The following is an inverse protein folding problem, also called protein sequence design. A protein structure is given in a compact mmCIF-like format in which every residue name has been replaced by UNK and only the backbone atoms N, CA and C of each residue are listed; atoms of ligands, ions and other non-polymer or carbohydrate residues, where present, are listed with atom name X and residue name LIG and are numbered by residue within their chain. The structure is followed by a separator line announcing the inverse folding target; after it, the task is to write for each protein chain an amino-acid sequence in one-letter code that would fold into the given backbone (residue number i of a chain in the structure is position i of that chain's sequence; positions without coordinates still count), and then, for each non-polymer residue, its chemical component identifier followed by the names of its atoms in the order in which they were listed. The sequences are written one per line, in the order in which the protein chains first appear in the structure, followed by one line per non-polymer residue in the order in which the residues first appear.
data_IF_560960900135
#
_entry.id   IF_560960900135
#
_cell.length_a   1.000
_cell.length_b   1.000
_cell.length_c   1.000
_cell.angle_alpha   90.00
_cell.angle_beta   90.00
_cell.angle_gamma   90.00
#
_symmetry.space_group_name_H-M   'P 1'
#
loop_
_entity.id
_entity.type
_entity.pdbx_description
1 polymer ?
#
# COMPACT_ATOMS: atom_id res chain seq x y z
N UNK A 1 -6.48 4.51 10.50
CA UNK A 1 -7.08 3.54 9.95
C UNK A 1 -5.47 3.17 8.67
N UNK A 2 -4.94 2.53 9.09
CA UNK A 2 -3.58 2.33 8.28
C UNK A 2 -2.96 2.56 6.71
N UNK A 3 -2.41 3.14 6.42
CA UNK A 3 -2.07 3.51 5.01
C UNK A 3 -1.34 2.02 4.18
N UNK A 4 -1.45 1.13 5.00
CA UNK A 4 -1.37 -0.35 3.88
C UNK A 4 -2.34 -0.64 3.08
N UNK A 5 -1.60 -1.90 1.83
CA UNK A 5 -2.47 -1.92 1.08
C UNK A 5 -4.30 -1.73 0.60
N UNK A 6 -4.94 -2.63 1.73
CA UNK A 6 -6.19 -2.53 1.65
C UNK A 6 -6.82 -1.14 2.13
N UNK A 7 -6.11 -0.51 3.46
CA UNK A 7 -6.65 0.89 3.46
C UNK A 7 -6.61 2.00 2.52
N UNK A 8 -5.08 1.91 1.32
CA UNK A 8 -5.34 2.64 0.39
C UNK A 8 -6.28 2.17 -0.67
N UNK A 9 -6.36 0.74 -0.64
CA UNK A 9 -7.49 0.81 -2.15
C UNK A 9 -8.95 1.27 -1.46
N UNK A 10 -8.93 0.82 -0.48
CA UNK A 10 -10.35 1.27 0.30
C UNK A 10 -10.11 3.00 0.18
N UNK A 11 -9.42 3.43 0.78
CA UNK A 11 -9.27 4.91 0.37
C UNK A 11 -9.62 5.38 -1.06
N UNK A 12 -9.02 4.68 -2.13
CA UNK A 12 -8.89 5.33 -3.73
C UNK A 12 -10.23 5.32 -4.32
N UNK A 13 -11.44 3.98 -3.50
CA UNK A 13 -12.59 3.99 -3.93
C UNK A 13 -13.30 4.93 -3.18
N UNK A 14 -13.31 5.34 -1.97
CA UNK A 14 -14.24 6.33 -1.24
C UNK A 14 -14.00 7.57 -1.71
N UNK A 15 -12.55 7.87 -2.33
CA UNK A 15 -12.43 9.01 -2.69
C UNK A 15 -12.45 9.17 -4.25
N UNK A 16 -12.76 8.21 -4.63
CA UNK A 16 -13.44 7.64 -6.34
C UNK A 16 -15.19 8.30 -6.41
N UNK A 17 -15.56 8.03 -5.48
CA UNK A 17 -16.82 7.87 -4.81
C UNK A 17 -17.22 9.31 -4.62
N UNK A 18 -16.64 10.61 -4.54
CA UNK A 18 -16.58 11.59 -4.55
C UNK A 18 -16.85 11.95 -2.79
N UNK A 19 -16.40 11.24 -1.61
CA UNK A 19 -16.07 11.30 -0.30
C UNK A 19 -14.94 12.31 -0.14
N UNK A 20 -15.08 13.27 0.76
CA UNK A 20 -14.10 13.87 1.49
C UNK A 20 -12.90 12.23 2.62
N UNK A 21 -11.61 12.22 2.61
CA UNK A 21 -11.68 11.17 3.31
C UNK A 21 -10.21 11.56 3.93
N UNK A 22 -9.90 10.86 4.69
CA UNK A 22 -8.17 11.12 5.23
C UNK A 22 -7.92 9.91 5.89
N UNK A 23 -6.78 9.12 5.75
CA UNK A 23 -6.08 8.28 5.53
C UNK A 23 -5.01 8.20 7.13
N UNK A 24 -4.75 7.47 8.26
CA UNK A 24 -3.99 7.79 9.27
C UNK A 24 -2.96 6.47 9.27
N UNK A 25 -1.99 7.17 9.22
CA UNK A 25 -0.59 5.52 9.05
C UNK A 25 -0.04 6.19 10.47
N UNK A 26 0.89 5.51 11.04
CA UNK A 26 1.18 5.42 12.31
C UNK A 26 2.81 5.87 11.98
N UNK A 27 2.95 4.99 10.66
CA UNK A 27 4.90 4.49 10.21
C UNK A 27 4.27 6.92 9.37
N UNK A 28 6.25 6.61 9.46
CA UNK A 28 6.11 7.94 8.41
C UNK A 28 6.01 8.32 7.11
N UNK A 29 5.85 6.32 6.96
CA UNK A 29 5.81 6.12 5.06
C UNK A 29 4.60 5.14 5.11
N UNK A 30 4.20 5.45 3.70
CA UNK A 30 2.90 4.61 3.39
C UNK A 30 3.20 2.82 2.79
N UNK A 31 2.38 2.09 2.85
CA UNK A 31 2.36 0.66 2.16
C UNK A 31 2.52 -0.13 2.97
N UNK A 32 2.57 -0.35 4.38
CA UNK A 32 2.26 -1.20 5.33
C UNK A 32 3.00 -1.93 5.27
N UNK A 33 2.87 -3.41 5.05
CA UNK A 33 3.43 -4.73 4.58
C UNK A 33 4.37 -4.62 3.18
N UNK A 34 3.85 -3.58 2.43
CA UNK A 34 4.31 -3.80 1.69
C UNK A 34 5.69 -2.33 1.38
N UNK A 35 6.80 -2.93 2.61
CA UNK A 35 7.70 -2.29 2.32
C UNK A 35 9.06 -2.15 1.94
N UNK A 36 10.14 -1.70 1.63
CA UNK A 36 11.37 -1.76 0.92
C UNK A 36 12.24 -1.09 1.46
N UNK A 37 12.92 -1.36 2.12
CA UNK A 37 13.66 -0.57 3.51
C UNK A 37 15.39 -1.37 3.27
N UNK A 38 16.29 0.05 3.39
CA UNK A 38 17.61 -0.62 3.36
C UNK A 38 18.51 -1.12 4.53
N UNK A 39 18.08 -2.43 4.84
CA UNK A 39 18.11 -2.80 6.10
C UNK A 39 20.03 -3.38 6.52
N UNK A 40 20.64 -3.18 5.48
CA UNK A 40 22.09 -4.12 5.53
C UNK A 40 23.58 -3.61 5.20
N UNK A 41 23.41 -3.14 4.23
CA UNK A 41 24.48 -2.46 3.50
C UNK A 41 24.22 -1.38 2.46
N UNK A 42 25.12 0.09 2.17
CA UNK A 42 24.79 1.24 1.74
C UNK A 42 24.07 0.45 0.15
N UNK A 43 23.13 1.09 -0.35
CA UNK A 43 22.33 0.96 -1.53
C UNK A 43 22.01 -0.31 -2.02
N UNK A 44 21.45 -1.35 -0.66
CA UNK A 44 21.01 -2.75 -0.95
C UNK A 44 19.65 -2.33 -0.06
N UNK A 45 18.87 -2.33 -1.03
CA UNK A 45 17.33 -2.49 -0.75
C UNK A 45 16.39 -3.75 0.01
N UNK A 46 16.02 -3.93 0.48
CA UNK A 46 15.05 -4.98 0.69
C UNK A 46 13.71 -5.58 1.27
N UNK A 47 12.53 -6.29 0.73
CA UNK A 47 11.55 -6.22 0.60
C UNK A 47 11.63 -7.16 2.03
N UNK A 48 11.08 -6.47 3.65
CA UNK A 48 11.01 -7.00 4.70
C UNK A 48 10.03 -7.99 5.00
N UNK A 49 9.11 -8.15 4.02
CA UNK A 49 7.77 -8.34 4.25
C UNK A 49 7.07 -8.76 3.23
N UNK A 50 6.31 -8.07 2.27
CA UNK A 50 5.98 -8.30 0.99
C UNK A 50 7.06 -8.58 -0.07
N UNK A 51 6.88 -9.61 -0.85
CA UNK A 51 7.48 -9.76 -1.90
C UNK A 51 6.99 -10.11 -3.32
N UNK A 52 5.95 -10.19 -3.13
CA UNK A 52 4.81 -10.97 -4.02
C UNK A 52 3.41 -10.87 -3.20
N UNK A 53 2.54 -10.67 -3.93
CA UNK A 53 0.83 -10.65 -3.49
C UNK A 53 0.28 -11.59 -4.87
N UNK A 54 0.37 -12.79 -4.21
CA UNK A 54 -0.81 -13.95 -5.17
C UNK A 54 -1.85 -13.38 -5.71
N UNK A 55 -2.39 -13.28 -7.15
CA UNK A 55 -3.35 -12.97 -7.75
C UNK A 55 -4.11 -11.80 -7.48
N UNK A 56 -3.31 -11.23 -7.27
CA UNK A 56 -3.32 -8.97 -6.99
C UNK A 56 -3.75 -9.01 -8.77
N UNK A 57 -3.56 -9.23 -9.72
CA UNK A 57 -3.53 -9.24 -11.53
C UNK A 57 -5.52 -9.59 -11.27
N UNK A 58 -5.69 -10.52 -10.22
CA UNK A 58 -7.65 -10.31 -10.68
C UNK A 58 -8.48 -9.33 -9.50
N UNK A 59 -7.52 -8.49 -9.00
CA UNK A 59 -8.45 -7.43 -7.72
C UNK A 59 -8.57 -6.93 -9.48
N UNK A 60 -10.27 -6.38 -8.70
CA UNK A 60 -11.13 -5.21 -9.56
C UNK A 60 -10.03 -3.63 -9.88
N UNK A 61 -9.22 -3.42 -9.17
CA UNK A 61 -9.07 -1.95 -9.00
C UNK A 61 -8.04 -1.80 -10.53
N UNK A 62 -7.27 -2.95 -10.79
CA UNK A 62 -6.66 -2.82 -12.28
C UNK A 62 -7.84 -2.56 -13.55
N UNK A 63 -8.78 -2.34 -12.99
CA UNK A 63 -9.78 -2.01 -14.50
C UNK A 63 -10.56 -0.36 -14.09
N UNK A 64 -10.88 -0.67 -12.49
CA UNK A 64 -11.22 0.24 -12.33
C UNK A 64 -10.90 1.79 -12.11
N UNK A 65 -9.17 1.90 -12.36
CA UNK A 65 -8.60 2.93 -12.46
C UNK A 65 -7.58 2.60 -13.71
#
# INVERSE_FOLDING_TARGET
IGAGPNGLLTASYLAKAGLKILLLERRFEMGGGLCSEQITIPSFIHNTHAIYMPMVDYAPFFQDF
#
